data_IF_263916723447
#
_entry.id   IF_263916723447
#
_cell.length_a   1.000
_cell.length_b   1.000
_cell.length_c   1.000
_cell.angle_alpha   90.00
_cell.angle_beta   90.00
_cell.angle_gamma   90.00
#
_symmetry.space_group_name_H-M   'P 1'
#
loop_
_entity.id
_entity.type
_entity.pdbx_description
1 polymer ?
#
# COMPACT_ATOMS: atom_id res chain seq x y z
N UNK A 1 -2.24 6.08 -18.26
CA UNK A 1 -3.41 5.97 -18.00
C UNK A 1 -4.52 5.79 -18.87
N UNK A 2 -5.58 4.93 -18.61
CA UNK A 2 -6.27 4.52 -19.95
C UNK A 2 -7.50 5.48 -19.78
N UNK A 3 -7.51 5.85 -21.27
CA UNK A 3 -9.72 6.43 -21.24
C UNK A 3 -10.36 5.96 -21.22
N UNK A 4 -11.17 5.96 -21.20
CA UNK A 4 -12.92 5.43 -21.36
C UNK A 4 -13.17 5.69 -22.13
N UNK A 5 -13.48 4.89 -23.17
CA UNK A 5 -14.29 5.90 -24.56
C UNK A 5 -15.75 5.08 -24.32
N UNK A 6 -17.09 6.46 -24.77
CA UNK A 6 -18.50 6.71 -24.58
C UNK A 6 -19.06 6.79 -22.91
N UNK A 7 -19.27 5.20 -23.03
CA UNK A 7 -20.14 4.92 -21.63
C UNK A 7 -18.84 4.35 -20.55
N UNK A 8 -19.63 4.79 -19.25
CA UNK A 8 -18.86 4.48 -18.03
C UNK A 8 -19.63 3.58 -17.29
N UNK A 9 -20.06 2.39 -17.76
CA UNK A 9 -20.85 0.96 -16.79
C UNK A 9 -19.57 0.33 -16.81
N UNK A 10 -19.83 -1.15 -15.53
CA UNK A 10 -18.93 -1.18 -15.12
C UNK A 10 -17.97 -2.41 -15.96
N UNK A 11 -19.12 -3.20 -16.87
CA UNK A 11 -18.39 -3.52 -18.31
C UNK A 11 -17.53 -2.69 -18.91
N UNK A 12 -17.70 -1.74 -19.17
CA UNK A 12 -16.55 -0.47 -19.83
C UNK A 12 -15.49 -0.66 -19.13
N UNK A 13 -15.35 -0.48 -18.13
CA UNK A 13 -14.37 -0.19 -16.88
C UNK A 13 -13.30 -1.47 -16.81
N UNK A 14 -14.23 -2.68 -16.81
CA UNK A 14 -13.61 -3.66 -16.87
C UNK A 14 -13.07 -4.16 -18.10
N UNK A 15 -13.09 -4.14 -19.61
CA UNK A 15 -12.86 -4.24 -20.59
C UNK A 15 -11.11 -3.80 -20.63
N UNK A 16 -11.65 -2.00 -19.89
CA UNK A 16 -10.51 -0.90 -20.11
C UNK A 16 -9.33 -1.68 -19.02
N UNK A 17 -9.75 -2.28 -17.95
CA UNK A 17 -8.79 -2.92 -17.03
C UNK A 17 -7.82 -3.60 -17.25
N UNK A 18 -9.10 -4.92 -18.20
CA UNK A 18 -7.89 -6.15 -19.35
C UNK A 18 -6.99 -5.88 -19.52
N UNK A 19 -7.85 -4.72 -21.21
CA UNK A 19 -6.26 -3.72 -21.84
C UNK A 19 -5.52 -3.48 -21.02
N UNK A 20 -5.60 -2.46 -20.12
CA UNK A 20 -4.54 -2.28 -19.21
C UNK A 20 -3.80 -3.07 -18.53
N UNK A 21 -4.28 -4.29 -18.20
CA UNK A 21 -2.86 -5.03 -17.91
C UNK A 21 -2.41 -6.01 -19.11
N UNK A 22 -2.97 -6.44 -20.14
CA UNK A 22 -2.20 -6.59 -21.23
C UNK A 22 -1.12 -5.74 -21.79
N UNK A 23 -1.55 -4.04 -21.92
CA UNK A 23 -0.44 -3.99 -22.34
C UNK A 23 0.51 -3.34 -21.18
N UNK A 24 0.63 -3.97 -19.75
CA UNK A 24 1.79 -3.78 -18.95
C UNK A 24 2.15 -4.76 -18.64
N UNK A 25 1.94 -5.72 -19.81
CA UNK A 25 2.37 -7.13 -19.58
C UNK A 25 2.08 -8.10 -18.29
N UNK A 26 0.92 -7.66 -17.33
CA UNK A 26 0.93 -7.85 -15.96
C UNK A 26 -0.30 -8.93 -15.83
N UNK A 27 0.31 -10.17 -15.39
CA UNK A 27 -0.29 -11.17 -15.17
C UNK A 27 -1.80 -10.68 -14.16
N UNK A 28 -3.32 -11.01 -14.57
CA UNK A 28 -4.29 -11.02 -13.60
C UNK A 28 -4.30 -11.48 -12.05
N UNK A 29 -3.44 -12.45 -12.03
CA UNK A 29 -3.13 -13.35 -10.55
C UNK A 29 -2.03 -12.73 -10.16
N UNK A 30 -1.82 -11.35 -10.47
CA UNK A 30 -0.10 -10.75 -9.41
C UNK A 30 -0.96 -9.73 -8.74
N UNK A 31 -2.31 -9.19 -9.07
CA UNK A 31 -3.68 -8.07 -8.74
C UNK A 31 -3.67 -8.57 -6.91
N UNK A 32 -3.11 -8.01 -6.08
CA UNK A 32 -3.23 -8.42 -5.01
C UNK A 32 -4.41 -7.48 -4.62
N UNK A 33 -4.57 -6.59 -5.17
CA UNK A 33 -5.29 -5.51 -4.47
C UNK A 33 -6.30 -4.36 -5.38
N UNK A 34 -7.82 -3.83 -5.19
CA UNK A 34 -8.12 -2.86 -6.24
C UNK A 34 -8.74 -1.97 -5.15
N UNK A 35 -8.83 -0.65 -5.32
CA UNK A 35 -9.40 0.53 -4.71
C UNK A 35 -10.11 1.21 -5.77
N UNK A 36 -11.42 1.30 -5.13
CA UNK A 36 -12.37 1.89 -5.70
C UNK A 36 -13.20 3.34 -5.54
N UNK A 37 -13.92 4.13 -6.38
CA UNK A 37 -14.20 5.48 -5.83
C UNK A 37 -16.09 4.69 -4.99
N UNK A 38 -16.30 3.44 -5.13
CA UNK A 38 -17.43 3.01 -4.32
C UNK A 38 -18.95 3.29 -5.26
N UNK A 39 -18.71 4.13 -6.49
CA UNK A 39 -20.26 4.21 -7.33
C UNK A 39 -20.49 2.84 -7.83
N UNK A 40 -22.06 2.89 -7.95
CA UNK A 40 -22.55 1.58 -8.25
C UNK A 40 -21.94 0.85 -9.61
N UNK A 41 -21.42 1.42 -10.36
CA UNK A 41 -20.57 1.12 -11.52
C UNK A 41 -19.17 0.34 -11.27
N UNK A 42 -18.38 0.93 -10.04
CA UNK A 42 -17.63 -0.26 -9.70
C UNK A 42 -18.03 -1.20 -8.89
N UNK A 43 -18.66 -1.13 -7.91
CA UNK A 43 -18.78 -1.70 -6.66
C UNK A 43 -20.47 -2.85 -6.92
N UNK A 44 -21.43 -3.07 -7.64
CA UNK A 44 -22.05 -3.30 -8.40
C UNK A 44 -22.03 -4.90 -7.98
N UNK A 45 -22.58 -5.58 -7.90
CA UNK A 45 -22.81 -6.96 -7.41
C UNK A 45 -22.63 -8.04 -8.64
N UNK A 46 -23.38 -7.40 -9.89
CA UNK A 46 -23.89 -8.50 -10.78
C UNK A 46 -22.97 -7.41 -12.08
N UNK A 47 -23.04 -6.04 -12.10
CA UNK A 47 -22.93 -5.14 -13.52
C UNK A 47 -21.98 -3.97 -13.28
N UNK A 48 -21.60 -4.01 -12.15
CA UNK A 48 -20.43 -3.14 -11.40
C UNK A 48 -19.18 -3.85 -11.99
N UNK A 49 -17.86 -3.60 -12.29
CA UNK A 49 -16.59 -3.71 -11.99
C UNK A 49 -16.63 -4.99 -11.16
N UNK A 50 -16.78 -4.44 -9.74
CA UNK A 50 -16.13 -5.87 -8.77
C UNK A 50 -17.05 -6.90 -9.18
N UNK A 51 -18.01 -6.82 -9.09
CA UNK A 51 -18.83 -8.04 -9.95
C UNK A 51 -18.44 -8.78 -10.91
N UNK A 52 -18.01 -8.17 -11.84
CA UNK A 52 -17.82 -8.79 -13.34
C UNK A 52 -15.89 -9.38 -13.21
N UNK A 53 -15.28 -9.04 -12.28
CA UNK A 53 -13.53 -9.26 -11.73
C UNK A 53 -14.38 -10.64 -10.86
N UNK A 54 -15.02 -10.30 -10.23
CA UNK A 54 -15.09 -11.60 -8.96
C UNK A 54 -15.82 -13.36 -9.75
N UNK A 55 -16.72 -12.56 -11.02
CA UNK A 55 -16.99 -13.79 -11.50
C UNK A 55 -16.22 -14.39 -12.88
N UNK A 56 -15.02 -13.15 -13.47
CA UNK A 56 -14.46 -13.87 -14.09
C UNK A 56 -12.96 -14.20 -13.74
N UNK A 57 -12.69 -14.14 -12.65
CA UNK A 57 -11.76 -14.73 -11.47
C UNK A 57 -12.22 -15.05 -10.03
N UNK A 58 -12.99 -15.90 -9.79
CA UNK A 58 -13.32 -16.43 -8.76
C UNK A 58 -12.02 -17.27 -7.45
N UNK A 59 -10.92 -17.66 -8.56
CA UNK A 59 -10.30 -17.75 -7.65
C UNK A 59 -8.78 -16.75 -7.36
N UNK A 60 -8.76 -15.72 -7.56
CA UNK A 60 -7.93 -14.20 -7.84
C UNK A 60 -8.19 -13.72 -5.77
N UNK A 61 -7.70 -13.65 -4.77
CA UNK A 61 -7.90 -13.92 -3.85
C UNK A 61 -7.73 -11.84 -3.62
N UNK A 62 -8.65 -11.01 -4.28
CA UNK A 62 -7.93 -9.72 -4.77
C UNK A 62 -8.61 -8.80 -3.26
N UNK A 63 -8.08 -8.58 -2.83
CA UNK A 63 -8.88 -7.21 -1.52
C UNK A 63 -9.12 -6.00 -2.25
N UNK A 64 -10.28 -5.72 -2.09
CA UNK A 64 -11.45 -4.74 -2.42
C UNK A 64 -11.52 -3.66 -1.61
N UNK A 65 -10.92 -2.52 -1.71
CA UNK A 65 -11.28 -1.48 -0.48
C UNK A 65 -11.83 -0.15 -1.44
N UNK A 66 -12.60 0.22 -1.00
CA UNK A 66 -13.16 1.59 -1.07
C UNK A 66 -12.68 2.83 -0.48
N UNK A 67 -12.03 3.99 -1.75
CA UNK A 67 -11.32 4.48 -1.33
C UNK A 67 -11.58 5.69 0.00
N UNK A 68 -10.39 6.18 0.78
CA UNK A 68 -10.62 6.34 2.21
C UNK A 68 -11.39 7.67 2.34
N UNK A 69 -10.49 8.44 1.47
CA UNK A 69 -10.41 10.21 1.16
C UNK A 69 -12.33 10.25 0.64
N UNK A 70 -12.88 9.26 0.07
CA UNK A 70 -14.02 9.27 -0.46
C UNK A 70 -15.27 8.80 1.02
N UNK A 71 -14.81 7.88 1.44
CA UNK A 71 -15.45 7.41 2.92
C UNK A 71 -15.53 8.20 3.77
N UNK A 72 -14.07 9.08 4.30
CA UNK A 72 -14.65 9.62 5.03
C UNK A 72 -15.05 11.14 4.63
N UNK A 73 -15.44 11.28 3.01
CA UNK A 73 -16.41 12.99 2.87
C UNK A 73 -17.83 12.04 2.94
N UNK A 74 -18.01 11.16 2.66
CA UNK A 74 -19.14 10.36 2.64
C UNK A 74 -19.85 10.51 3.94
N UNK A 75 -19.00 10.16 5.74
CA UNK A 75 -19.71 9.72 6.82
C UNK A 75 -20.32 11.48 7.31
N UNK A 76 -19.98 12.77 6.91
CA UNK A 76 -20.67 13.99 6.98
C UNK A 76 -22.09 13.79 6.60
N UNK A 77 -22.97 12.57 5.91
CA UNK A 77 -24.08 12.61 6.04
C UNK A 77 -25.33 12.06 7.10
N UNK A 78 -23.99 11.59 8.45
CA UNK A 78 -24.60 11.52 9.21
C UNK A 78 -25.16 12.79 10.02
N UNK A 79 -24.81 13.62 9.61
CA UNK A 79 -24.95 15.62 10.09
C UNK A 79 -25.74 16.23 9.31
N UNK A 80 -26.48 16.69 10.41
CA UNK A 80 -27.57 18.04 9.50
C UNK A 80 -26.49 19.42 9.29
N UNK A 81 -25.59 19.41 8.43
CA UNK A 81 -24.83 20.67 8.18
C UNK A 81 -25.54 21.36 6.74
N UNK A 82 -26.12 21.02 6.19
CA UNK A 82 -26.35 21.42 5.14
C UNK A 82 -27.05 22.95 5.30
N UNK A 83 -27.84 23.65 6.25
CA UNK A 83 -28.53 24.99 6.49
C UNK A 83 -27.08 25.91 6.69
N UNK A 84 -26.16 25.72 7.78
CA UNK A 84 -24.95 26.26 8.04
C UNK A 84 -24.53 26.24 6.83
N UNK A 85 -23.67 25.12 5.98
CA UNK A 85 -22.71 24.90 4.85
C UNK A 85 -23.67 26.12 3.77
N UNK A 86 -24.73 26.00 3.42
CA UNK A 86 -25.40 27.08 2.69
C UNK A 86 -25.64 28.54 2.74
N UNK A 87 -25.56 28.71 4.18
CA UNK A 87 -25.13 29.94 4.27
C UNK A 87 -24.21 30.62 4.53
N UNK A 88 -22.67 30.16 4.94
CA UNK A 88 -21.54 29.88 4.75
C UNK A 88 -20.89 30.07 3.44
N UNK A 89 -21.54 29.33 2.44
CA UNK A 89 -21.43 29.40 0.92
C UNK A 89 -21.91 30.54 0.44
N UNK A 90 -23.24 31.20 0.87
CA UNK A 90 -23.97 32.18 0.44
C UNK A 90 -22.93 33.57 0.70
N UNK A 91 -22.51 33.51 1.94
CA UNK A 91 -21.53 34.80 2.48
C UNK A 91 -20.52 35.18 1.70
N UNK A 92 -19.89 33.97 1.73
CA UNK A 92 -18.48 33.89 0.66
C UNK A 92 -18.81 34.11 -0.73
N UNK A 93 -19.63 33.48 -1.48
CA UNK A 93 -19.96 33.88 -2.79
C UNK A 93 -20.88 35.52 -3.39
N UNK A 94 -21.34 35.82 -1.91
CA UNK A 94 -21.31 37.47 -2.14
C UNK A 94 -20.13 38.45 -1.66
N UNK A 95 -18.89 38.25 -1.29
CA UNK A 95 -17.71 38.87 -1.53
C UNK A 95 -16.99 38.20 -2.97
N UNK A 96 -16.60 37.42 -2.88
CA UNK A 96 -15.49 36.37 -4.06
C UNK A 96 -15.57 36.36 -5.13
N UNK A 97 -16.92 36.24 -5.56
CA UNK A 97 -17.30 36.08 -7.44
C UNK A 97 -17.12 37.36 -7.81
N UNK A 98 -17.55 38.23 -6.94
CA UNK A 98 -18.30 39.72 -7.61
C UNK A 98 -16.47 40.65 -7.66
N UNK A 99 -15.94 40.85 -8.70
CA UNK A 99 -14.50 41.17 -8.23
C UNK A 99 -14.42 42.98 -7.88
N UNK A 100 -15.64 43.62 -8.03
CA UNK A 100 -15.70 45.12 -7.31
C UNK A 100 -15.61 44.39 -5.92
N UNK A 101 -16.48 44.28 -5.59
CA UNK A 101 -16.94 43.96 -3.94
C UNK A 101 -15.42 42.84 -3.09
N UNK A 102 -15.21 41.68 -3.99
CA UNK A 102 -13.55 40.93 -3.80
C UNK A 102 -12.35 42.54 -3.46
N UNK A 103 -12.10 42.69 -4.17
CA UNK A 103 -11.71 44.10 -4.00
C UNK A 103 -11.33 45.08 -3.11
N UNK A 104 -12.49 45.32 -2.90
CA UNK A 104 -12.81 46.13 -1.96
C UNK A 104 -13.06 45.83 -0.39
N UNK A 105 -13.29 44.39 -0.27
CA UNK A 105 -13.11 43.78 0.43
C UNK A 105 -11.87 43.41 1.15
N UNK A 106 -10.74 43.22 0.43
CA UNK A 106 -9.09 42.59 0.18
C UNK A 106 -8.53 44.10 1.07
N UNK A 107 -9.05 45.38 0.33
CA UNK A 107 -8.82 46.95 0.59
C UNK A 107 -9.09 47.29 2.03
N UNK A 108 -10.24 46.95 2.49
CA UNK A 108 -10.78 46.78 3.85
C UNK A 108 -9.91 46.09 4.98
N UNK A 109 -9.55 44.77 4.47
CA UNK A 109 -9.04 43.95 5.26
C UNK A 109 -7.10 44.35 5.83
N UNK A 110 -6.64 45.21 4.52
CA UNK A 110 -5.96 45.75 5.12
C UNK A 110 -5.65 47.07 5.74
N UNK A 111 -6.70 47.50 5.61
CA UNK A 111 -6.53 48.92 6.37
C UNK A 111 -6.90 48.72 8.00
N UNK A 112 -8.15 47.74 7.94
CA UNK A 112 -7.96 47.48 9.28
C UNK A 112 -6.98 46.19 10.17
N UNK A 113 -5.60 46.23 9.21
CA UNK A 113 -4.57 45.08 9.55
C UNK A 113 -5.18 43.97 10.17
N UNK A 114 -6.35 43.23 9.36
CA UNK A 114 -6.30 42.15 9.77
C UNK A 114 -5.19 40.86 9.49
N UNK A 115 -5.41 39.64 10.11
CA UNK A 115 -4.26 38.57 9.92
C UNK A 115 -4.42 38.11 8.96
N UNK A 116 -5.90 38.16 8.09
CA UNK A 116 -5.95 37.41 6.89
C UNK A 116 -6.12 38.23 6.12
N UNK A 117 -5.67 38.48 4.55
CA UNK A 117 -6.32 39.25 3.78
C UNK A 117 -7.12 39.18 3.05
N UNK A 118 -8.09 37.78 2.93
CA UNK A 118 -8.72 37.45 2.07
C UNK A 118 -10.02 36.21 2.78
N UNK A 119 -11.26 35.82 1.80
CA UNK A 119 -11.90 34.59 2.24
C UNK A 119 -11.45 33.51 1.58
N UNK A 120 -11.43 32.19 1.82
CA UNK A 120 -11.39 31.44 0.87
C UNK A 120 -12.25 31.01 -0.77
N UNK A 121 -12.33 30.67 -1.36
CA UNK A 121 -13.07 30.40 -2.38
C UNK A 121 -13.49 28.73 -2.35
N UNK A 122 -14.80 28.49 -1.46
CA UNK A 122 -15.52 27.43 -1.90
C UNK A 122 -15.34 26.46 -3.11
N UNK A 123 -15.11 25.08 -3.13
CA UNK A 123 -15.46 24.33 -4.19
C UNK A 123 -16.24 23.08 -3.53
N UNK A 124 -17.47 22.63 -4.29
CA UNK A 124 -18.22 21.70 -3.82
C UNK A 124 -17.63 20.49 -3.94
N UNK A 125 -16.30 20.45 -4.87
CA UNK A 125 -15.85 18.96 -5.19
C UNK A 125 -15.14 18.49 -3.82
N UNK A 126 -14.49 19.08 -2.66
CA UNK A 126 -13.77 18.94 -2.08
C UNK A 126 -13.97 19.17 -0.18
N UNK A 127 -14.31 18.41 0.38
CA UNK A 127 -14.99 18.65 1.72
C UNK A 127 -14.07 19.09 2.85
N UNK A 128 -12.32 19.15 2.37
CA UNK A 128 -11.35 19.61 3.13
C UNK A 128 -11.27 21.43 2.68
N UNK A 129 -12.02 21.80 1.42
CA UNK A 129 -12.05 23.47 1.45
C UNK A 129 -13.47 23.78 1.93
N UNK A 130 -14.45 22.92 2.10
CA UNK A 130 -15.56 23.54 3.63
C UNK A 130 -14.83 23.34 4.88
N UNK A 131 -13.83 22.86 5.38
CA UNK A 131 -13.39 23.16 6.94
C UNK A 131 -12.65 24.15 6.57
N UNK A 132 -11.55 24.57 5.60
CA UNK A 132 -10.77 25.64 5.80
C UNK A 132 -11.47 27.00 5.19
N UNK A 133 -12.92 26.77 4.65
CA UNK A 133 -13.49 27.65 4.32
C UNK A 133 -14.14 28.12 5.78
N UNK A 134 -14.79 27.49 6.72
CA UNK A 134 -15.59 27.79 7.67
C UNK A 134 -14.45 28.05 8.34
N UNK A 135 -13.58 27.86 8.44
CA UNK A 135 -12.04 28.39 9.52
C UNK A 135 -11.83 29.75 9.23
N UNK A 136 -11.39 30.18 8.01
CA UNK A 136 -11.35 31.66 7.62
C UNK A 136 -12.07 32.52 7.89
N UNK A 137 -13.74 32.25 7.66
CA UNK A 137 -14.84 33.22 7.73
C UNK A 137 -14.66 33.43 9.23
N UNK A 138 -14.67 32.16 10.33
CA UNK A 138 -14.84 32.37 11.50
C UNK A 138 -13.65 32.93 12.16
N UNK A 139 -12.49 33.14 11.29
CA UNK A 139 -11.54 34.17 11.55
C UNK A 139 -11.84 35.40 11.55
N UNK A 140 -12.48 35.67 10.29
CA UNK A 140 -12.53 37.06 9.58
C UNK A 140 -14.31 37.51 10.29
N UNK A 141 -15.06 37.00 10.66
CA UNK A 141 -16.59 36.80 11.18
C UNK A 141 -16.99 38.31 11.45
N UNK A 142 -15.86 39.29 12.79
CA UNK A 142 -16.12 40.31 12.67
C UNK A 142 -15.38 41.46 11.55
N UNK A 143 -14.99 41.05 11.22
CA UNK A 143 -14.22 41.49 10.10
C UNK A 143 -15.22 41.69 8.99
N UNK A 144 -15.33 40.66 8.61
CA UNK A 144 -16.81 40.29 7.56
C UNK A 144 -18.08 41.75 8.40
N UNK A 145 -18.83 41.42 9.41
CA UNK A 145 -19.98 42.10 9.84
C UNK A 145 -19.50 43.55 9.96
N UNK A 146 -18.38 44.52 10.16
CA UNK A 146 -18.06 45.32 9.56
C UNK A 146 -18.13 45.92 8.40
N UNK A 147 -17.70 44.94 7.33
CA UNK A 147 -17.19 45.78 6.48
C UNK A 147 -18.85 45.64 5.67
N UNK A 148 -19.71 44.45 5.61
CA UNK A 148 -21.05 44.72 5.20
C UNK A 148 -22.12 46.25 5.91
N UNK A 149 -21.71 46.14 6.93
CA UNK A 149 -21.92 47.36 7.80
C UNK A 149 -21.58 48.91 7.15
N UNK A 150 -21.03 48.74 6.66
CA UNK A 150 -19.85 49.76 6.05
C UNK A 150 -20.33 50.03 4.78
N UNK A 151 -20.86 48.83 4.31
CA UNK A 151 -21.39 48.63 2.44
C UNK A 151 -23.04 49.34 2.67
N UNK A 152 -23.61 49.32 3.79
CA UNK A 152 -24.96 49.49 4.17
C UNK A 152 -25.87 48.10 3.69
N UNK A 153 -25.17 46.82 4.45
CA UNK A 153 -25.75 45.92 3.16
C UNK A 153 -25.72 44.39 4.32
N UNK A 154 -26.17 44.63 5.65
CA UNK A 154 -26.03 44.16 6.48
C UNK A 154 -26.61 42.62 6.17
N UNK A 155 -27.66 42.77 5.90
CA UNK A 155 -28.51 41.64 5.91
C UNK A 155 -28.02 40.41 5.10
N UNK A 156 -26.91 40.84 4.49
CA UNK A 156 -25.57 39.69 4.12
C UNK A 156 -25.30 39.08 4.98
N UNK A 157 -25.09 39.68 5.90
CA UNK A 157 -23.91 38.67 7.34
C UNK A 157 -24.83 39.01 8.84
N UNK A 158 -26.52 38.92 8.55
CA UNK A 158 -26.95 38.77 9.94
C UNK A 158 -26.51 37.92 10.55
N UNK A 159 -27.05 36.38 10.11
CA UNK A 159 -26.45 35.33 10.93
C UNK A 159 -25.15 35.01 11.68
N UNK A 160 -24.04 36.08 11.59
CA UNK A 160 -23.18 36.13 12.06
C UNK A 160 -23.20 36.95 13.40
N UNK A 161 -24.29 37.87 13.49
CA UNK A 161 -25.01 38.36 14.74
C UNK A 161 -25.87 37.53 15.63
N UNK A 162 -26.33 36.73 14.78
CA UNK A 162 -27.04 35.56 16.03
C UNK A 162 -26.12 34.60 16.47
N UNK A 163 -26.45 35.25 18.07
CA UNK A 163 -25.50 34.19 18.81
C UNK A 163 -25.99 32.51 18.95
N UNK A 164 -27.01 32.37 18.35
CA UNK A 164 -28.01 31.12 18.59
C UNK A 164 -27.12 30.48 17.42
N UNK A 165 -27.36 31.12 15.94
CA UNK A 165 -26.51 30.61 14.93
C UNK A 165 -24.89 30.16 14.49
N UNK A 166 -24.05 30.95 15.82
CA UNK A 166 -23.23 31.49 15.93
C UNK A 166 -22.44 30.28 16.42
N UNK A 167 -23.25 29.38 17.46
CA UNK A 167 -23.03 28.30 18.46
C UNK A 167 -23.41 27.11 17.41
N UNK A 168 -23.50 27.29 16.15
CA UNK A 168 -23.66 26.01 15.38
C UNK A 168 -22.48 25.97 14.62
N UNK A 169 -22.73 27.49 14.04
CA UNK A 169 -21.29 27.30 12.94
C UNK A 169 -19.95 27.33 13.42
N UNK A 170 -19.53 27.60 14.89
CA UNK A 170 -18.94 27.07 16.15
C UNK A 170 -18.42 25.96 15.96
N UNK A 171 -19.68 25.28 16.56
CA UNK A 171 -19.53 23.96 16.61
C UNK A 171 -18.89 22.88 15.07
N UNK A 172 -19.65 23.24 14.28
CA UNK A 172 -19.67 23.00 12.95
C UNK A 172 -17.89 22.83 12.11
N UNK A 173 -17.68 24.39 12.76
CA UNK A 173 -15.50 24.49 12.19
C UNK A 173 -14.98 23.76 13.08
N UNK A 174 -15.33 23.74 14.87
CA UNK A 174 -14.47 22.89 15.22
C UNK A 174 -14.51 21.04 14.47
N UNK A 175 -15.24 20.82 14.36
CA UNK A 175 -15.58 19.29 13.58
C UNK A 175 -15.08 19.28 12.59
N UNK A 176 -15.42 20.20 11.75
CA UNK A 176 -14.76 20.09 10.27
C UNK A 176 -12.69 20.55 10.48
N UNK A 177 -12.49 21.14 11.33
CA UNK A 177 -11.04 21.14 11.67
C UNK A 177 -10.73 19.95 11.72
N UNK A 178 -11.57 18.91 13.18
CA UNK A 178 -10.93 17.67 12.98
C UNK A 178 -10.86 16.48 11.74
N UNK A 179 -11.88 16.86 11.38
CA UNK A 179 -11.94 15.80 10.19
C UNK A 179 -11.13 16.38 9.22
N UNK A 180 -10.52 17.34 9.07
CA UNK A 180 -9.56 17.98 8.09
C UNK A 180 -8.31 17.37 8.66
N UNK A 181 -7.64 17.35 10.11
CA UNK A 181 -6.67 17.10 10.49
C UNK A 181 -6.36 15.32 10.43
N UNK A 182 -7.83 15.00 10.49
CA UNK A 182 -7.82 13.46 10.22
C UNK A 182 -7.44 13.48 8.44
N UNK A 183 -8.40 13.97 7.54
CA UNK A 183 -7.91 14.16 6.13
C UNK A 183 -6.36 14.59 5.84
N UNK A 184 -5.76 15.13 6.23
CA UNK A 184 -4.55 15.56 5.88
C UNK A 184 -3.54 14.61 6.21
N UNK A 185 -4.27 13.53 7.33
CA UNK A 185 -2.94 12.71 7.55
C UNK A 185 -2.68 11.17 7.15
N UNK A 186 -4.51 10.97 6.41
CA UNK A 186 -4.20 10.11 5.31
C UNK A 186 -3.73 10.14 3.77
N UNK A 187 -3.27 11.18 3.47
CA UNK A 187 -2.92 12.26 2.26
C UNK A 187 -1.27 11.93 2.16
N UNK A 188 -1.01 11.63 1.19
CA UNK A 188 0.31 12.38 1.18
C UNK A 188 1.42 11.12 0.61
N UNK A 189 2.62 11.23 0.26
CA UNK A 189 3.40 10.48 0.12
C UNK A 189 4.16 9.34 0.58
N UNK A 190 4.43 8.19 1.02
CA UNK A 190 5.25 7.04 2.10
C UNK A 190 3.97 7.29 2.78
N UNK A 191 2.61 7.33 2.77
CA UNK A 191 1.85 6.35 3.10
C UNK A 191 1.56 5.14 3.56
N UNK A 192 1.82 4.31 3.95
CA UNK A 192 1.05 2.80 4.26
C UNK A 192 -0.07 2.94 4.96
N UNK A 193 -1.17 1.78 4.40
CA UNK A 193 -2.14 1.21 4.41
C UNK A 193 -2.42 1.27 6.06
N UNK A 194 -1.63 0.93 6.31
CA UNK A 194 -1.04 0.50 8.20
C UNK A 194 -1.95 1.49 9.09
N UNK A 195 -0.79 2.83 8.48
CA UNK A 195 -0.82 4.04 8.98
C UNK A 195 -2.28 4.80 8.78
N UNK A 196 -2.89 5.12 7.47
CA UNK A 196 -3.96 5.15 7.42
C UNK A 196 -5.08 4.50 8.09
N UNK A 197 -4.73 3.08 8.30
CA UNK A 197 -5.76 2.59 9.33
C UNK A 197 -5.40 2.57 11.31
N UNK A 198 -4.30 3.08 11.47
CA UNK A 198 -4.25 3.72 12.38
C UNK A 198 -4.81 4.81 12.98
N UNK A 199 -4.83 5.46 11.85
CA UNK A 199 -5.30 7.48 11.72
C UNK A 199 -6.79 7.11 12.06
N UNK A 200 -7.45 5.92 11.26
CA UNK A 200 -9.06 6.04 11.11
C UNK A 200 -9.10 5.41 12.73
N UNK A 201 -8.74 4.50 13.24
CA UNK A 201 -9.26 3.85 14.67
C UNK A 201 -8.64 5.14 15.49
N UNK A 202 -7.68 5.87 15.38
CA UNK A 202 -7.51 7.08 16.38
C UNK A 202 -8.89 7.85 16.44
N UNK A 203 -9.47 8.39 14.98
CA UNK A 203 -10.02 9.22 14.95
C UNK A 203 -11.31 8.70 15.52
N UNK A 204 -11.82 7.39 15.29
CA UNK A 204 -12.83 6.96 15.76
C UNK A 204 -13.11 6.57 17.44
N UNK A 205 -11.98 6.56 18.25
CA UNK A 205 -12.23 6.94 19.49
C UNK A 205 -11.85 8.41 19.76
N UNK A 206 -11.63 9.11 18.62
CA UNK A 206 -11.67 10.53 19.41
C UNK A 206 -13.13 11.17 19.19
N UNK A 207 -14.24 10.48 18.51
CA UNK A 207 -15.68 10.54 18.05
C UNK A 207 -16.31 10.70 19.57
N UNK A 208 -15.77 9.10 20.25
CA UNK A 208 -16.65 8.63 21.04
C UNK A 208 -15.92 9.40 22.04
N UNK A 209 -14.77 10.23 22.28
CA UNK A 209 -14.37 10.89 23.89
C UNK A 209 -15.21 12.37 23.67
N UNK A 210 -15.14 13.03 22.50
CA UNK A 210 -16.09 14.30 22.04
C UNK A 210 -17.64 13.98 22.54
N UNK A 211 -18.28 12.80 22.15
CA UNK A 211 -19.58 13.00 22.08
C UNK A 211 -19.37 12.44 24.09
N UNK A 212 -18.70 11.76 24.84
CA UNK A 212 -18.47 11.89 26.72
C UNK A 212 -18.25 13.54 26.75
N UNK A 213 -17.61 13.95 25.90
CA UNK A 213 -17.02 15.41 26.53
C UNK A 213 -18.16 16.49 26.52
N UNK A 214 -19.06 16.32 25.46
CA UNK A 214 -20.55 17.26 24.91
C UNK A 214 -21.58 16.91 26.15
N UNK A 215 -21.40 15.07 26.55
CA UNK A 215 -22.69 14.66 27.25
C UNK A 215 -22.24 15.33 29.11
N UNK A 216 -20.68 16.00 29.13
CA UNK A 216 -20.73 16.36 30.31
C UNK A 216 -20.69 18.18 30.59
N UNK A 217 -20.84 18.59 29.34
CA UNK A 217 -20.56 20.17 29.21
C UNK A 217 -18.99 20.84 29.31
N UNK A 218 -18.26 19.62 29.02
CA UNK A 218 -16.86 19.90 28.79
C UNK A 218 -16.55 20.63 26.71
N UNK A 219 -15.98 21.08 27.13
CA UNK A 219 -15.56 22.02 25.35
C UNK A 219 -14.44 21.87 25.54
N UNK A 220 -13.62 21.17 25.82
CA UNK A 220 -11.95 21.54 26.12
C UNK A 220 -11.20 20.80 24.63
N UNK A 221 -11.70 20.18 23.87
CA UNK A 221 -11.74 19.74 22.01
C UNK A 221 -12.37 21.01 21.27
N UNK A 222 -13.42 22.26 21.49
CA UNK A 222 -13.79 22.91 21.13
C UNK A 222 -13.94 24.21 20.80
N UNK A 223 -12.61 24.57 20.52
CA UNK A 223 -11.99 25.59 20.95
C UNK A 223 -12.87 26.94 20.70
N UNK A 224 -13.66 26.71 19.37
CA UNK A 224 -14.38 27.91 18.99
C UNK A 224 -16.24 28.11 19.39
N UNK A 225 -16.39 26.23 19.87
CA UNK A 225 -17.60 26.50 20.59
C UNK A 225 -17.64 26.73 22.07
N UNK A 226 -16.34 26.74 22.71
CA UNK A 226 -16.13 27.29 24.29
C UNK A 226 -15.85 28.89 24.38
N UNK A 227 -16.01 29.42 22.77
CA UNK A 227 -15.62 30.92 22.97
C UNK A 227 -16.71 31.57 23.02
N UNK A 228 -17.95 30.83 22.58
CA UNK A 228 -19.21 31.41 23.09
C UNK A 228 -19.82 31.40 24.26
N UNK A 229 -20.51 32.72 24.43
CA UNK A 229 -20.62 33.41 26.22
C UNK A 229 -21.60 31.77 27.05
N UNK A 230 -22.68 31.11 26.09
CA UNK A 230 -23.50 30.27 26.50
C UNK A 230 -24.05 29.56 25.11
N UNK A 231 -23.89 27.99 25.53
CA UNK A 231 -24.44 27.39 24.69
C UNK A 231 -25.57 26.32 25.72
N UNK A 232 -26.84 26.17 25.11
CA UNK A 232 -28.04 25.55 25.20
C UNK A 232 -27.50 24.22 25.58
N UNK A 233 -27.69 23.29 26.50
CA UNK A 233 -27.45 22.35 26.85
C UNK A 233 -28.65 21.20 25.65
N UNK A 234 -29.48 21.82 25.33
CA UNK A 234 -30.32 20.54 24.46
C UNK A 234 -29.47 20.46 22.52
N UNK A 235 -28.61 21.69 22.74
CA UNK A 235 -27.34 21.83 21.27
C UNK A 235 -26.42 20.99 21.91
N UNK A 236 -25.74 20.61 22.89
CA UNK A 236 -25.11 20.13 23.25
C UNK A 236 -25.19 18.42 23.51
N UNK A 237 -26.50 18.18 23.13
CA UNK A 237 -27.21 16.80 23.29
C UNK A 237 -27.42 16.68 21.53
N UNK A 238 -27.49 17.29 21.02
CA UNK A 238 -27.77 16.97 19.87
C UNK A 238 -26.12 16.87 19.06
N UNK A 239 -25.83 18.03 19.63
CA UNK A 239 -23.77 17.45 18.96
C UNK A 239 -23.42 16.10 19.19
N UNK A 240 -23.85 15.27 20.65
CA UNK A 240 -23.31 14.47 21.18
C UNK A 240 -23.76 13.17 20.28
N UNK A 241 -25.12 13.33 20.13
CA UNK A 241 -25.97 12.61 18.64
C UNK A 241 -25.52 12.53 17.64
N UNK A 242 -24.78 13.55 17.29
CA UNK A 242 -23.83 13.46 15.72
C UNK A 242 -22.85 12.87 16.06
N UNK A 243 -22.00 12.92 16.69
CA UNK A 243 -21.04 12.02 17.06
C UNK A 243 -21.31 10.82 17.18
N UNK A 244 -22.28 10.10 17.83
CA UNK A 244 -22.70 9.06 17.71
C UNK A 244 -23.04 8.54 16.78
N UNK A 245 -23.99 8.98 16.17
CA UNK A 245 -24.13 8.97 14.38
C UNK A 245 -22.67 9.05 13.79
N UNK A 246 -22.13 9.76 13.45
CA UNK A 246 -20.79 9.93 12.66
C UNK A 246 -19.69 8.46 13.05
N UNK A 247 -19.34 8.40 14.38
CA UNK A 247 -18.77 7.05 15.01
C UNK A 247 -19.39 5.77 13.96
N UNK A 248 -20.60 5.61 14.58
CA UNK A 248 -21.41 4.60 13.68
C UNK A 248 -21.16 4.72 11.85
N UNK A 249 -21.52 5.99 11.32
CA UNK A 249 -20.98 5.80 9.86
C UNK A 249 -19.27 5.13 9.66
N UNK A 250 -18.60 6.23 10.72
CA UNK A 250 -17.21 5.34 10.28
C UNK A 250 -16.94 4.08 10.57
N UNK A 251 -17.85 3.43 11.32
CA UNK A 251 -17.50 1.67 11.58
C UNK A 251 -17.68 0.76 10.60
N UNK A 252 -19.70 1.41 10.12
CA UNK A 252 -20.24 1.17 9.09
C UNK A 252 -19.30 0.52 7.53
N UNK A 253 -18.84 1.89 7.69
CA UNK A 253 -17.58 2.08 5.94
C UNK A 253 -16.34 1.62 5.62
N UNK A 254 -16.11 1.76 6.65
CA UNK A 254 -14.27 1.49 6.82
C UNK A 254 -14.24 -0.04 7.75
N UNK A 255 -15.39 -1.12 6.93
CA UNK A 255 -15.28 -2.07 7.16
C UNK A 255 -14.44 -3.42 6.44
N UNK A 256 -14.15 -3.24 5.63
CA UNK A 256 -12.98 -3.47 4.45
C UNK A 256 -11.56 -3.36 5.33
N UNK A 257 -11.23 -2.17 5.75
CA UNK A 257 -10.01 -2.32 6.74
C UNK A 257 -10.12 -3.08 7.74
N UNK A 258 -11.04 -3.36 8.19
CA UNK A 258 -11.44 -4.35 9.56
C UNK A 258 -10.96 -5.49 8.90
N UNK A 259 -11.62 -6.08 7.94
CA UNK A 259 -11.47 -7.53 7.31
C UNK A 259 -10.33 -7.74 7.33
N UNK A 260 -9.10 -7.04 6.88
CA UNK A 260 -7.76 -7.31 6.46
C UNK A 260 -6.62 -6.73 7.73
N UNK A 261 -7.38 -6.68 9.18
CA UNK A 261 -6.39 -6.56 10.10
C UNK A 261 -5.31 -7.20 10.27
N UNK A 262 -5.36 -8.90 9.88
CA UNK A 262 -4.74 -9.55 10.45
C UNK A 262 -3.39 -8.88 9.57
N UNK A 263 -3.86 -9.26 8.17
CA UNK A 263 -2.54 -8.39 6.82
C UNK A 263 -1.81 -7.74 7.12
N UNK A 264 -2.76 -6.51 7.74
CA UNK A 264 -2.28 -5.30 8.38
C UNK A 264 -1.30 -5.47 9.36
N UNK A 265 -1.40 -6.42 10.58
CA UNK A 265 -0.40 -6.50 11.04
C UNK A 265 0.54 -6.93 11.39
N UNK A 266 0.51 -8.38 10.16
CA UNK A 266 1.41 -8.75 9.52
C UNK A 266 2.65 -8.15 9.13
N UNK A 267 2.19 -7.18 8.29
CA UNK A 267 3.08 -5.85 7.74
C UNK A 267 3.58 -4.75 8.31
N UNK A 268 2.85 -4.92 9.74
CA UNK A 268 3.32 -3.13 10.47
C UNK A 268 4.13 -4.47 11.38
N UNK A 269 3.70 -5.23 12.23
CA UNK A 269 4.91 -5.86 13.27
C UNK A 269 4.93 -7.18 13.17
N UNK A 270 5.84 -7.95 11.99
CA UNK A 270 5.96 -9.16 11.95
C UNK A 270 6.19 -9.88 13.01
N UNK A 271 7.13 -9.24 13.63
CA UNK A 271 7.92 -9.81 14.56
C UNK A 271 7.22 -9.99 16.01
N UNK A 272 6.07 -9.48 16.32
CA UNK A 272 5.02 -9.44 17.27
C UNK A 272 3.27 -10.01 17.24
N UNK A 273 3.34 -10.60 15.67
CA UNK A 273 2.38 -11.22 15.62
C UNK A 273 1.75 -12.39 16.06
N UNK A 274 0.74 -12.89 16.67
CA UNK A 274 0.51 -13.83 16.85
C UNK A 274 0.36 -14.76 15.76
N UNK A 275 1.12 -15.83 16.07
CA UNK A 275 1.67 -16.57 14.81
C UNK A 275 0.34 -17.62 14.52
N UNK A 276 -0.32 -18.12 15.73
CA UNK A 276 -1.67 -18.97 15.19
C UNK A 276 -2.84 -18.28 14.74
N UNK A 277 -3.06 -16.90 14.96
CA UNK A 277 -4.34 -15.83 14.26
C UNK A 277 -3.61 -15.55 12.92
N UNK A 278 -2.82 -16.07 12.07
CA UNK A 278 -2.55 -16.04 11.19
C UNK A 278 -2.62 -17.54 10.04
N UNK A 279 -2.94 -16.56 8.49
CA UNK A 279 -3.43 -18.35 7.81
C UNK A 279 -2.16 -19.00 8.02
N UNK A 280 -2.39 -20.49 8.07
CA UNK A 280 -1.39 -21.53 8.12
C UNK A 280 -0.47 -21.86 7.15
N UNK A 281 -0.29 -21.41 6.38
CA UNK A 281 0.66 -21.25 4.99
C UNK A 281 1.61 -20.17 5.18
N UNK A 282 1.67 -18.74 6.53
CA UNK A 282 2.11 -18.08 6.85
C UNK A 282 2.93 -18.69 8.40
N UNK A 283 2.37 -19.37 8.77
CA UNK A 283 2.46 -19.25 10.49
C UNK A 283 3.79 -20.07 11.14
N UNK A 284 4.33 -21.21 10.00
CA UNK A 284 6.08 -21.74 10.19
C UNK A 284 7.04 -20.37 9.89
N UNK A 285 6.57 -19.64 8.50
CA UNK A 285 7.74 -18.82 7.99
C UNK A 285 7.55 -17.61 8.95
N UNK A 286 6.16 -17.31 9.70
CA UNK A 286 6.49 -16.25 9.87
C UNK A 286 6.97 -16.16 11.71
N UNK A 287 6.86 -17.69 12.29
CA UNK A 287 7.94 -18.23 13.17
C UNK A 287 9.58 -17.80 12.76
N UNK A 288 10.31 -18.58 11.44
CA UNK A 288 11.12 -18.50 11.55
C UNK A 288 11.85 -16.68 11.08
N UNK A 289 10.55 -16.05 10.66
CA UNK A 289 11.11 -14.64 10.35
C UNK A 289 11.21 -13.78 12.24
N UNK A 290 10.25 -14.87 12.51
CA UNK A 290 10.63 -13.41 14.41
C UNK A 290 11.38 -14.16 14.89
N UNK A 291 12.47 -15.05 14.14
CA UNK A 291 13.50 -15.51 15.82
C UNK A 291 15.18 -15.42 14.55
N UNK A 292 14.88 -14.07 13.65
CA UNK A 292 15.70 -13.71 12.95
C UNK A 292 16.12 -12.51 13.28
N UNK A 293 17.60 -12.43 14.40
CA UNK A 293 17.68 -11.20 15.21
C UNK A 293 17.83 -9.94 14.61
N UNK A 294 18.88 -10.68 13.37
CA UNK A 294 19.52 -9.31 12.42
C UNK A 294 18.34 -8.27 11.79
N UNK A 295 17.36 -9.49 11.34
CA UNK A 295 16.42 -8.81 11.02
C UNK A 295 15.26 -8.11 11.81
N UNK A 296 15.50 -7.93 12.70
CA UNK A 296 14.33 -7.56 14.19
C UNK A 296 15.17 -6.65 14.15
N UNK A 297 16.84 -6.34 14.80
CA UNK A 297 17.02 -5.28 14.88
C UNK A 297 17.05 -4.45 13.98
N UNK A 298 17.13 -4.82 12.30
CA UNK A 298 17.44 -3.45 11.20
C UNK A 298 15.71 -3.45 11.25
N UNK A 299 14.48 -3.69 11.61
CA UNK A 299 13.11 -3.29 11.30
C UNK A 299 13.15 -2.25 12.00
N UNK A 300 13.33 -2.19 14.02
CA UNK A 300 13.35 -1.31 14.31
C UNK A 300 14.28 -0.01 14.10
N UNK A 301 15.20 -0.05 13.75
CA UNK A 301 16.07 0.64 13.71
C UNK A 301 16.64 1.39 12.03
N UNK A 302 15.47 0.95 11.11
CA UNK A 302 15.27 2.00 9.66
C UNK A 302 14.21 1.99 9.31
N UNK A 303 13.64 3.15 9.02
CA UNK A 303 12.46 3.28 7.87
C UNK A 303 11.54 2.34 7.30
N UNK A 304 10.17 2.09 7.75
CA UNK A 304 9.58 0.82 7.14
C UNK A 304 9.74 0.31 5.57
N UNK A 305 9.65 1.51 4.81
CA UNK A 305 10.18 1.34 3.20
C UNK A 305 11.52 0.99 3.18
N UNK A 306 12.64 1.40 3.86
CA UNK A 306 13.53 0.74 3.82
C UNK A 306 14.17 -0.63 4.40
N UNK A 307 13.27 -0.72 5.13
CA UNK A 307 13.27 -2.33 5.52
C UNK A 307 12.99 -3.73 4.43
N UNK A 308 11.42 -3.22 4.08
CA UNK A 308 10.72 -3.93 3.19
C UNK A 308 11.68 -3.42 1.79
N UNK A 309 12.19 -2.74 1.57
CA UNK A 309 13.38 -2.54 -0.20
C UNK A 309 14.44 -3.57 0.80
N UNK A 310 15.08 -3.68 1.96
CA UNK A 310 16.28 -4.58 1.69
C UNK A 310 16.22 -5.76 1.99
N UNK A 311 15.01 -6.66 2.07
CA UNK A 311 15.24 -8.04 1.87
C UNK A 311 15.34 -8.53 0.46
N UNK A 312 15.18 -8.17 -0.80
CA UNK A 312 15.92 -8.22 -2.07
C UNK A 312 16.80 -7.69 -2.86
N UNK A 313 17.58 -6.63 -1.92
CA UNK A 313 18.61 -6.10 -2.26
C UNK A 313 19.84 -6.73 -3.15
N UNK A 314 20.74 -7.89 -3.08
CA UNK A 314 21.56 -8.44 -3.29
C UNK A 314 21.28 -9.02 -4.79
N UNK A 315 20.16 -9.82 -5.06
CA UNK A 315 20.38 -9.38 -6.65
C UNK A 315 19.85 -8.99 -7.82
N UNK A 316 19.02 -8.15 -7.08
CA UNK A 316 18.21 -7.00 -7.82
C UNK A 316 19.60 -5.99 -8.05
N UNK A 317 20.33 -5.63 -7.40
CA UNK A 317 21.43 -4.50 -7.05
C UNK A 317 22.27 -4.98 -7.94
N UNK A 318 23.17 -5.98 -7.87
CA UNK A 318 24.09 -6.63 -8.13
C UNK A 318 24.04 -7.26 -9.68
N UNK A 319 23.14 -8.21 -9.92
CA UNK A 319 22.54 -8.59 -11.32
C UNK A 319 22.27 -7.96 -12.51
N UNK A 320 22.68 -8.59 -13.94
CA UNK A 320 22.50 -8.15 -15.10
C UNK A 320 21.34 -8.93 -15.24
N UNK A 321 20.43 -8.55 -15.80
CA UNK A 321 19.31 -9.21 -16.58
C UNK A 321 20.39 -10.05 -18.20
N UNK A 322 20.48 -11.26 -18.24
CA UNK A 322 20.66 -11.91 -19.47
C UNK A 322 20.10 -12.18 -20.48
N UNK A 323 19.28 -11.55 -21.80
CA UNK A 323 18.84 -12.53 -22.81
C UNK A 323 19.65 -13.90 -23.59
N UNK A 324 18.61 -15.14 -23.62
CA UNK A 324 18.59 -16.34 -23.92
C UNK A 324 19.53 -16.38 -24.97
N UNK A 325 19.21 -15.52 -26.04
CA UNK A 325 20.12 -15.36 -27.49
C UNK A 325 21.31 -14.72 -27.00
N UNK A 326 22.17 -14.43 -25.67
CA UNK A 326 22.87 -13.89 -25.37
C UNK A 326 24.28 -14.75 -24.98
N UNK A 327 25.11 -14.79 -26.03
CA UNK A 327 26.41 -15.66 -25.94
C UNK A 327 26.96 -15.03 -24.49
N UNK A 328 27.10 -15.89 -23.25
CA UNK A 328 27.52 -15.26 -22.26
C UNK A 328 28.63 -16.51 -21.70
N UNK A 329 29.83 -16.17 -21.37
CA UNK A 329 30.61 -17.50 -21.29
C UNK A 329 31.16 -16.98 -19.37
N UNK A 330 30.79 -18.05 -18.77
CA UNK A 330 31.29 -17.89 -17.34
C UNK A 330 32.81 -18.44 -16.93
N UNK A 331 33.46 -17.96 -15.86
CA UNK A 331 34.64 -17.87 -15.76
C UNK A 331 34.82 -18.90 -14.23
N UNK A 332 34.03 -18.74 -13.69
CA UNK A 332 33.41 -19.01 -12.60
C UNK A 332 32.19 -18.88 -11.64
N UNK A 333 31.92 -20.44 -11.29
CA UNK A 333 30.34 -20.57 -10.92
C UNK A 333 30.58 -21.08 -9.21
N UNK A 334 29.95 -20.37 -8.50
CA UNK A 334 29.82 -20.32 -6.92
C UNK A 334 28.33 -21.03 -7.02
N UNK A 335 28.44 -22.26 -5.96
CA UNK A 335 27.04 -23.08 -6.24
C UNK A 335 27.15 -23.39 -4.93
N UNK A 336 25.91 -23.28 -3.80
CA UNK A 336 25.89 -23.44 -2.50
C UNK A 336 25.16 -24.90 -2.32
N UNK A 337 25.91 -25.31 -0.88
CA UNK A 337 26.03 -26.81 -0.51
C UNK A 337 25.24 -26.89 1.07
N UNK A 338 24.26 -27.79 0.71
CA UNK A 338 24.22 -28.15 2.67
C UNK A 338 25.46 -29.38 2.84
N UNK A 339 26.11 -29.86 2.40
CA UNK A 339 27.67 -30.41 2.99
C UNK A 339 28.20 -30.89 2.08
N UNK A 340 29.76 -30.74 2.06
CA UNK A 340 30.79 -31.06 0.79
C UNK A 340 31.48 -32.20 1.53
N UNK A 341 31.80 -32.66 0.56
CA UNK A 341 33.16 -34.22 0.83
C UNK A 341 34.61 -33.13 0.52
N UNK A 342 35.38 -33.43 1.40
CA UNK A 342 36.96 -33.77 0.79
C UNK A 342 37.39 -33.31 -0.29
N UNK A 343 36.41 -34.70 -1.52
CA UNK A 343 36.30 -34.90 -2.86
C UNK A 343 35.79 -33.88 -4.20
N UNK A 344 34.52 -32.70 -3.05
CA UNK A 344 34.25 -31.91 -4.07
C UNK A 344 33.02 -32.61 -3.89
N UNK A 345 32.30 -33.75 -3.75
CA UNK A 345 30.86 -34.24 -3.38
C UNK A 345 30.34 -33.09 -3.01
N UNK A 346 28.88 -32.68 -3.40
CA UNK A 346 27.94 -32.25 -2.62
C UNK A 346 26.62 -32.61 -2.48
N UNK A 347 26.40 -32.26 -1.02
CA UNK A 347 24.70 -32.50 -1.33
C UNK A 347 24.01 -31.27 -1.25
N UNK A 348 23.26 -30.78 -2.61
CA UNK A 348 22.33 -29.84 -2.60
C UNK A 348 21.04 -29.89 -1.11
N UNK A 349 20.00 -28.89 -1.76
CA UNK A 349 18.68 -28.94 -0.96
C UNK A 349 17.57 -30.01 -1.28
N UNK A 350 18.32 -30.97 -1.93
CA UNK A 350 17.58 -32.16 -2.23
C UNK A 350 16.34 -31.93 -3.47
N UNK A 351 16.55 -30.78 -4.21
CA UNK A 351 15.14 -31.15 -5.15
C UNK A 351 16.24 -30.47 -6.72
N UNK A 352 17.39 -30.86 -6.72
CA UNK A 352 18.47 -30.93 -7.78
C UNK A 352 18.09 -29.84 -9.11
N UNK A 353 18.04 -28.84 -8.67
CA UNK A 353 17.73 -27.28 -9.03
C UNK A 353 19.26 -26.76 -9.50
N UNK A 354 19.84 -26.58 -9.12
CA UNK A 354 21.43 -26.44 -9.37
C UNK A 354 22.09 -27.33 -10.04
N UNK A 355 21.66 -28.29 -10.06
CA UNK A 355 22.38 -29.80 -10.86
C UNK A 355 22.23 -29.50 -12.39
N UNK A 356 20.62 -29.21 -12.22
CA UNK A 356 19.76 -28.86 -13.40
C UNK A 356 20.68 -27.56 -14.15
N UNK A 357 20.03 -26.82 -13.36
CA UNK A 357 20.94 -24.99 -14.17
C UNK A 357 22.23 -25.25 -14.27
N UNK A 358 23.21 -26.21 -13.81
CA UNK A 358 24.52 -26.14 -14.52
C UNK A 358 24.41 -27.35 -15.83
N UNK A 359 23.52 -27.91 -16.02
CA UNK A 359 23.23 -28.80 -17.69
C UNK A 359 22.54 -27.98 -18.12
N UNK A 360 21.83 -26.97 -17.59
CA UNK A 360 21.30 -26.35 -18.80
C UNK A 360 21.99 -25.39 -19.01
N UNK A 361 22.81 -24.57 -18.53
CA UNK A 361 24.05 -24.06 -19.09
C UNK A 361 25.26 -24.61 -20.10
N UNK A 362 25.15 -25.96 -19.67
CA UNK A 362 26.43 -26.27 -20.30
C UNK A 362 25.39 -26.20 -21.81
N UNK A 363 24.20 -26.68 -21.95
CA UNK A 363 23.29 -27.17 -23.21
C UNK A 363 23.25 -25.74 -23.91
N UNK A 364 23.51 -24.86 -23.35
CA UNK A 364 23.63 -23.20 -23.83
C UNK A 364 24.85 -23.00 -24.40
N UNK A 365 25.80 -23.63 -23.96
CA UNK A 365 27.03 -22.98 -24.32
C UNK A 365 28.13 -22.20 -22.98
N UNK A 366 27.49 -22.05 -22.01
CA UNK A 366 27.75 -21.11 -21.44
C UNK A 366 28.36 -20.97 -19.77
N UNK A 367 28.22 -22.71 -19.74
CA UNK A 367 29.86 -23.09 -19.75
C UNK A 367 30.36 -24.84 -20.02
N UNK A 368 31.55 -25.29 -19.70
CA UNK A 368 32.41 -25.95 -20.12
C UNK A 368 32.80 -27.09 -19.14
N UNK A 369 33.43 -27.84 -19.30
CA UNK A 369 33.71 -29.26 -18.51
C UNK A 369 35.17 -28.64 -17.31
N UNK A 370 35.46 -27.13 -18.21
CA UNK A 370 36.98 -26.78 -17.71
C UNK A 370 36.66 -25.29 -16.22
N UNK A 371 35.20 -25.16 -16.44
CA UNK A 371 34.59 -24.17 -15.59
C UNK A 371 35.65 -24.28 -13.66
N UNK A 372 35.84 -23.48 -13.44
CA UNK A 372 35.68 -23.42 -11.59
C UNK A 372 34.73 -23.53 -11.08
N UNK A 373 34.56 -24.19 -10.33
CA UNK A 373 33.31 -24.17 -9.26
C UNK A 373 33.60 -24.36 -7.84
N UNK A 374 32.93 -22.77 -6.90
CA UNK A 374 33.69 -22.88 -5.93
C UNK A 374 32.17 -23.19 -4.92
N UNK A 375 32.01 -23.86 -3.79
CA UNK A 375 31.31 -23.59 -2.42
C UNK A 375 31.92 -22.75 -1.62
N UNK A 376 30.70 -22.29 -0.83
CA UNK A 376 31.38 -21.51 -0.15
C UNK A 376 30.20 -22.01 1.44
N UNK A 377 30.77 -22.53 2.32
CA UNK A 377 30.06 -23.30 3.53
C UNK A 377 31.02 -23.23 4.90
N UNK A 378 30.56 -23.50 5.76
CA UNK A 378 30.73 -23.51 7.20
C UNK A 378 31.99 -24.50 7.71
N UNK A 379 33.02 -24.62 8.30
CA UNK A 379 33.68 -25.65 8.66
C UNK A 379 33.10 -26.55 8.89
N UNK A 380 31.64 -26.80 10.07
CA UNK A 380 30.66 -28.05 9.76
C UNK A 380 30.50 -28.72 8.69
N UNK A 381 30.18 -27.77 7.62
CA UNK A 381 29.58 -28.71 6.68
C UNK A 381 30.82 -29.26 5.72
N UNK A 382 31.61 -29.48 5.57
CA UNK A 382 33.17 -29.99 5.50
C UNK A 382 33.01 -31.43 6.11
N UNK A 383 32.78 -33.05 5.35
CA UNK A 383 32.63 -33.85 5.72
C UNK A 383 34.12 -34.45 5.09
N UNK A 384 34.37 -35.75 5.39
CA UNK A 384 35.41 -36.39 4.94
C UNK A 384 35.41 -37.21 4.06
N UNK A 385 34.24 -37.70 3.80
CA UNK A 385 33.24 -38.09 2.72
C UNK A 385 31.70 -38.27 2.11
N UNK A 386 31.27 -38.37 1.31
CA UNK A 386 29.78 -38.47 0.94
C UNK A 386 30.13 -39.64 0.20
N UNK A 387 28.81 -40.98 1.07
CA UNK A 387 28.80 -41.97 0.31
C UNK A 387 28.53 -42.05 -1.23
N UNK A 388 29.23 -42.80 -2.19
CA UNK A 388 29.44 -42.90 -3.49
C UNK A 388 28.03 -42.78 -4.20
N UNK A 389 26.86 -43.83 -3.57
CA UNK A 389 25.53 -43.86 -4.43
C UNK A 389 24.87 -42.71 -3.64
N UNK A 390 25.10 -41.69 -3.02
CA UNK A 390 24.00 -39.92 -3.01
C UNK A 390 24.79 -39.24 -3.66
N UNK A 391 25.65 -39.79 -4.64
CA UNK A 391 26.27 -38.56 -5.96
C UNK A 391 26.31 -39.48 -7.55
N UNK A 392 25.23 -38.60 -8.21
CA UNK A 392 25.06 -39.35 -9.47
C UNK A 392 25.70 -38.48 -10.74
N UNK A 393 25.46 -39.31 -11.60
CA UNK A 393 26.03 -38.42 -12.99
C UNK A 393 25.39 -37.68 -13.33
N UNK A 394 24.82 -37.02 -12.70
CA UNK A 394 23.82 -35.72 -12.68
C UNK A 394 24.25 -34.46 -12.05
N UNK A 395 24.93 -35.16 -11.05
CA UNK A 395 25.41 -34.17 -9.85
C UNK A 395 26.76 -33.45 -10.27
N UNK A 396 26.79 -31.77 -9.83
CA UNK A 396 27.85 -31.27 -9.90
C UNK A 396 28.46 -30.95 -9.07
N UNK A 397 30.14 -31.83 -8.94
CA UNK A 397 30.94 -31.74 -8.04
C UNK A 397 31.24 -30.07 -7.65
N UNK A 398 32.66 -29.83 -6.71
CA UNK A 398 32.75 -28.43 -6.75
C UNK A 398 34.80 -28.51 -6.99
N UNK A 399 35.35 -28.22 -7.40
CA UNK A 399 36.57 -27.41 -7.12
C UNK A 399 37.41 -26.79 -6.23
N UNK A 400 36.50 -25.64 -5.62
CA UNK A 400 37.16 -25.33 -3.97
C UNK A 400 35.68 -25.24 -2.97
N UNK A 401 36.59 -25.81 -1.82
CA UNK A 401 35.71 -25.11 -0.83
C UNK A 401 36.33 -24.13 -0.03
N UNK A 402 35.93 -23.14 0.37
CA UNK A 402 35.97 -21.96 1.04
C UNK A 402 35.25 -21.95 1.93
N UNK A 403 35.87 -22.27 3.77
CA UNK A 403 35.19 -21.76 4.58
C UNK A 403 35.99 -20.83 5.44
N UNK A 404 35.44 -20.15 6.50
CA UNK A 404 35.51 -18.88 7.87
C UNK A 404 37.60 -19.40 7.65
N UNK A 405 37.77 -20.52 8.27
CA UNK A 405 38.98 -21.33 8.50
C UNK A 405 40.37 -21.19 7.38
N UNK A 406 39.87 -21.71 5.93
CA UNK A 406 40.49 -22.88 4.56
C UNK A 406 40.17 -22.20 3.72
N UNK A 407 40.81 -22.57 2.75
CA UNK A 407 40.34 -22.86 1.25
C UNK A 407 41.00 -24.57 0.84
N UNK A 408 39.91 -25.39 0.25
CA UNK A 408 40.67 -26.61 0.08
C UNK A 408 40.27 -26.47 -1.28
N UNK A 409 41.31 -27.30 -2.44
CA UNK A 409 40.95 -27.32 -3.67
C UNK A 409 41.18 -29.00 -3.89
N UNK A 410 39.59 -29.29 -4.01
CA UNK A 410 39.98 -30.73 -4.42
C UNK A 410 40.48 -31.49 -5.43
N UNK A 411 41.10 -32.32 -5.00
CA UNK A 411 42.22 -32.97 -6.22
C UNK A 411 42.09 -34.56 -6.15
N UNK A 412 42.32 -35.70 -7.37
CA UNK A 412 41.47 -34.62 -8.32
C UNK A 412 40.07 -34.28 -8.53
N UNK A 413 40.02 -33.60 -9.20
CA UNK A 413 38.99 -32.94 -10.05
C UNK A 413 37.92 -34.27 -10.34
N UNK A 414 36.15 -34.24 -9.99
CA UNK A 414 35.35 -35.25 -10.33
C UNK A 414 34.95 -34.33 -11.55
N UNK A 415 34.52 -35.52 -12.50
CA UNK A 415 33.83 -35.18 -13.73
C UNK A 415 32.40 -34.25 -13.61
N UNK A 416 32.45 -33.43 -14.61
CA UNK A 416 31.32 -32.43 -13.71
C UNK A 416 29.97 -33.10 -15.42
N UNK A 417 28.50 -32.96 -15.46
CA UNK A 417 27.82 -32.92 -16.09
C UNK A 417 27.71 -32.42 -17.87
N UNK A 418 28.10 -32.98 -18.56
CA UNK A 418 28.43 -32.50 -19.95
C UNK A 418 27.01 -31.95 -20.71
N UNK A 419 25.51 -32.48 -19.89
CA UNK A 419 24.30 -32.03 -20.70
C UNK A 419 23.10 -32.59 -19.68
N UNK A 420 21.95 -32.04 -20.25
CA UNK A 420 20.17 -32.36 -19.49
C UNK A 420 20.49 -33.93 -19.74
N UNK A 421 20.41 -34.72 -18.53
CA UNK A 421 19.39 -35.89 -18.56
C UNK A 421 18.39 -36.21 -18.67
N UNK A 422 17.79 -35.75 -19.69
CA UNK A 422 16.38 -35.93 -20.00
C UNK A 422 15.53 -36.53 -19.47
N UNK A 423 15.90 -38.01 -19.32
CA UNK A 423 15.25 -39.58 -18.68
C UNK A 423 14.96 -39.20 -17.06
N UNK A 424 15.70 -38.18 -16.41
CA UNK A 424 15.65 -38.32 -15.59
C UNK A 424 14.53 -37.32 -15.09
N UNK A 425 14.09 -36.40 -15.80
CA UNK A 425 13.23 -35.31 -15.76
C UNK A 425 11.73 -35.47 -16.06
N UNK A 426 10.92 -35.67 -14.73
CA UNK A 426 9.50 -35.25 -15.00
C UNK A 426 8.80 -34.13 -16.03
N UNK A 427 7.45 -34.88 -16.31
CA UNK A 427 6.54 -34.27 -17.62
C UNK A 427 6.26 -32.85 -16.83
N UNK A 428 6.40 -33.36 -15.23
CA UNK A 428 5.75 -31.67 -14.57
C UNK A 428 7.12 -31.06 -14.10
N UNK A 429 8.37 -31.22 -13.84
CA UNK A 429 9.79 -30.63 -14.24
C UNK A 429 9.73 -29.82 -15.71
N UNK A 430 8.77 -30.36 -16.61
CA UNK A 430 9.15 -29.78 -17.96
C UNK A 430 8.39 -28.44 -17.58
N UNK A 431 7.23 -28.75 -17.60
CA UNK A 431 5.93 -27.85 -17.48
C UNK A 431 6.59 -26.76 -16.14
N UNK A 432 7.30 -26.99 -15.18
CA UNK A 432 7.42 -25.80 -14.22
C UNK A 432 8.53 -25.10 -14.56
N UNK A 433 9.36 -25.11 -15.29
CA UNK A 433 10.65 -24.52 -16.05
C UNK A 433 10.76 -24.43 -17.34
N UNK A 434 9.58 -23.62 -18.06
CA UNK A 434 9.67 -23.19 -19.11
C UNK A 434 10.79 -23.50 -20.03
N UNK A 435 11.60 -23.18 -20.11
CA UNK A 435 13.08 -22.77 -20.44
C UNK A 435 13.57 -24.45 -20.87
N UNK A 436 13.14 -25.69 -20.15
CA UNK A 436 13.52 -27.02 -20.71
C UNK A 436 12.82 -27.31 -21.84
N UNK A 437 11.65 -26.91 -22.15
CA UNK A 437 10.58 -27.09 -23.70
C UNK A 437 11.23 -26.05 -24.60
N UNK A 438 11.99 -25.52 -24.39
CA UNK A 438 12.86 -24.24 -25.37
C UNK A 438 13.82 -25.29 -26.13
N UNK A 439 14.50 -25.91 -25.05
CA UNK A 439 15.56 -26.27 -24.98
C UNK A 439 14.99 -27.85 -25.52
N UNK A 440 14.62 -29.00 -25.27
CA UNK A 440 14.34 -30.02 -25.66
C UNK A 440 13.64 -29.84 -27.36
N UNK A 441 13.01 -28.48 -27.67
CA UNK A 441 12.69 -28.05 -28.97
C UNK A 441 14.02 -28.16 -30.02
N UNK A 442 15.15 -27.30 -29.47
CA UNK A 442 16.08 -26.93 -30.08
C UNK A 442 16.91 -27.83 -30.43
N UNK A 443 16.97 -29.12 -29.60
CA UNK A 443 17.62 -30.64 -29.68
C UNK A 443 16.91 -31.16 -30.72
N UNK A 444 15.97 -31.32 -30.01
CA UNK A 444 15.00 -32.01 -31.62
C UNK A 444 15.59 -31.55 -33.15
N UNK A 445 15.86 -30.29 -33.26
CA UNK A 445 15.94 -29.48 -34.60
C UNK A 445 17.23 -30.05 -35.31
N UNK A 446 18.42 -30.12 -34.14
CA UNK A 446 19.46 -30.01 -34.49
C UNK A 446 19.83 -32.17 -34.87
N UNK A 447 18.98 -32.93 -34.12
CA UNK A 447 18.59 -34.27 -33.66
C UNK A 447 18.19 -34.63 -35.59
N UNK A 448 17.39 -33.60 -36.40
CA UNK A 448 16.95 -33.51 -37.52
C UNK A 448 18.02 -33.03 -38.55
N UNK A 449 18.85 -32.17 -38.07
CA UNK A 449 19.59 -31.81 -38.95
C UNK A 449 21.11 -32.57 -39.24
N UNK A 450 21.19 -33.75 -38.27
CA UNK A 450 22.58 -34.48 -38.45
C UNK A 450 21.45 -35.53 -38.88
#
# INVERSE_FOLDING_TARGET
>A
MRSLKGTTKGCDIFLEFQEGLLTLKVPITNICNITTGGAPNMTGKNSGFLGLFNQNYPGNNVVFLHCVIHQDALCKSALNMKPVLDAVVKLVNTIRPRGLTHRQFRDFLQSVQSEYSDVLYYTKVRWLSAGCVFERVWQLKDDIVSFFHEKQCSAECEMLEDTEWLSVFAFFTDLLCHMNNLNVKMQGKNQFIDDIWAHLKAFKLKLNLFAGQLAKNDLSHFSRLNSIPSVNEEKLKKYEDGFKKLHFEFERRFQDFSAIQTELDIFTMPFNVNCEAVRSDLQLELIELQFKNHLKQSFLNMPKLQFYKSLSKGVKKFSIRLDWNKKVKIDLLILGSVAVSLKGQRIGKGRGYADLGFAMMTAMEAVNSEITIVTIVHDCQVLHSIPDDLFGEHDVPVDIIVTPTRIIRCEPKLPKPDRIIWSLLSDENIREIPILKKLKKMRKKSDVLK
#
